data_IF_288975335361
#
_entry.id   IF_288975335361
#
_cell.length_a   1.000
_cell.length_b   1.000
_cell.length_c   1.000
_cell.angle_alpha   90.00
_cell.angle_beta   90.00
_cell.angle_gamma   90.00
#
_symmetry.space_group_name_H-M   'P 1'
#
loop_
_entity.id
_entity.type
_entity.pdbx_description
1 polymer ?
#
# COMPACT_ATOMS: atom_id res chain seq x y z
N UNK A 1 -43.57 23.88 -1.92
CA UNK A 1 -43.15 23.19 -0.63
C UNK A 1 -42.35 21.93 -1.74
N UNK A 2 -41.30 21.80 -2.55
CA UNK A 2 -40.79 20.65 -3.71
C UNK A 2 -40.57 19.23 -2.39
N UNK A 3 -40.98 18.09 -3.26
CA UNK A 3 -40.13 17.01 -1.79
C UNK A 3 -39.10 17.14 -2.31
N UNK A 4 -38.44 16.62 -1.33
CA UNK A 4 -36.83 15.75 -0.81
C UNK A 4 -36.64 14.88 -2.04
N UNK A 5 -35.39 15.12 -2.91
CA UNK A 5 -34.96 13.89 -3.76
C UNK A 5 -34.70 13.03 -3.00
N UNK A 6 -35.27 11.72 -2.91
CA UNK A 6 -34.92 10.58 -2.73
C UNK A 6 -33.58 10.18 -3.00
N UNK A 7 -32.42 10.17 -2.42
CA UNK A 7 -31.27 9.60 -3.14
C UNK A 7 -31.29 8.04 -4.06
N UNK A 8 -30.74 7.96 -5.34
CA UNK A 8 -30.71 6.56 -6.07
C UNK A 8 -30.34 5.69 -4.85
N UNK A 9 -31.56 4.70 -4.85
CA UNK A 9 -31.16 3.75 -4.27
C UNK A 9 -29.84 2.93 -4.99
N UNK A 10 -28.89 2.11 -4.03
CA UNK A 10 -27.41 1.41 -4.52
C UNK A 10 -28.21 0.52 -4.71
N UNK A 11 -28.45 0.44 -6.41
CA UNK A 11 -28.84 -0.33 -7.27
C UNK A 11 -28.40 -1.73 -7.24
N UNK A 12 -28.88 -3.21 -6.40
CA UNK A 12 -28.33 -4.45 -6.14
C UNK A 12 -27.78 -4.89 -7.68
N UNK A 13 -26.27 -4.55 -7.95
CA UNK A 13 -25.38 -4.89 -8.71
C UNK A 13 -25.16 -6.69 -7.89
N UNK A 14 -26.13 -7.38 -8.10
CA UNK A 14 -25.89 -8.60 -7.65
C UNK A 14 -25.75 -9.39 -9.03
N UNK A 15 -24.19 -9.70 -10.00
CA UNK A 15 -23.89 -9.98 -11.00
C UNK A 15 -24.30 -11.23 -11.07
N UNK A 16 -25.55 -11.59 -11.83
CA UNK A 16 -26.02 -13.15 -11.56
C UNK A 16 -25.00 -14.38 -12.13
N UNK A 17 -24.62 -14.97 -11.02
CA UNK A 17 -24.41 -16.15 -11.00
C UNK A 17 -22.61 -16.56 -9.93
N UNK A 18 -22.19 -15.17 -9.34
CA UNK A 18 -20.65 -15.13 -8.66
C UNK A 18 -21.53 -16.21 -7.24
N UNK A 19 -20.85 -16.83 -6.58
CA UNK A 19 -21.39 -17.28 -5.55
C UNK A 19 -20.66 -16.48 -4.10
N UNK A 20 -20.91 -16.45 -3.00
CA UNK A 20 -20.47 -16.12 -1.73
C UNK A 20 -19.29 -16.94 -1.56
N UNK A 21 -19.09 -18.33 -1.59
CA UNK A 21 -18.16 -19.10 -1.51
C UNK A 21 -16.74 -18.54 -2.28
N UNK A 22 -17.12 -18.58 -3.51
CA UNK A 22 -16.47 -18.40 -4.44
C UNK A 22 -15.41 -16.77 -3.68
N UNK A 23 -16.49 -15.96 -3.86
CA UNK A 23 -15.56 -14.70 -3.32
C UNK A 23 -14.55 -14.95 -1.99
N UNK A 24 -15.22 -15.64 -0.66
CA UNK A 24 -14.49 -16.19 0.44
C UNK A 24 -13.26 -16.88 -0.05
N UNK A 25 -13.11 -17.70 -1.08
CA UNK A 25 -11.88 -18.55 -1.35
C UNK A 25 -11.26 -17.56 -2.35
N UNK A 26 -11.33 -16.60 -2.99
CA UNK A 26 -10.74 -15.48 -3.41
C UNK A 26 -9.80 -14.80 -2.78
N UNK A 27 -10.39 -14.08 -1.88
CA UNK A 27 -10.41 -13.51 -0.69
C UNK A 27 -9.01 -14.54 0.01
N UNK A 28 -9.22 -15.50 0.51
CA UNK A 28 -8.50 -16.53 1.26
C UNK A 28 -7.11 -16.92 0.88
N UNK A 29 -7.32 -17.35 -0.22
CA UNK A 29 -5.76 -17.56 -1.21
C UNK A 29 -5.10 -16.52 -1.60
N UNK A 30 -5.68 -14.87 -2.38
CA UNK A 30 -4.80 -13.83 -2.19
C UNK A 30 -4.05 -13.64 -1.19
N UNK A 31 -4.99 -12.97 -0.07
CA UNK A 31 -4.17 -12.78 1.01
C UNK A 31 -3.66 -13.77 2.27
N UNK A 32 -3.72 -15.18 1.80
CA UNK A 32 -3.23 -16.11 2.13
C UNK A 32 -1.57 -16.20 1.36
N UNK A 33 -1.50 -16.13 0.33
CA UNK A 33 -0.33 -15.81 -0.79
C UNK A 33 0.47 -14.48 -0.04
N UNK A 34 -0.22 -13.50 -0.13
CA UNK A 34 0.35 -12.09 0.23
C UNK A 34 1.30 -11.90 1.57
N UNK A 35 0.52 -12.99 2.57
CA UNK A 35 0.94 -13.36 3.89
C UNK A 35 2.36 -14.40 3.51
N UNK A 36 2.12 -15.30 3.10
CA UNK A 36 3.24 -16.33 2.67
C UNK A 36 4.61 -15.56 2.20
N UNK A 37 3.96 -14.70 1.01
CA UNK A 37 5.33 -13.71 0.65
C UNK A 37 5.72 -12.99 1.74
N UNK A 38 5.25 -12.31 2.55
CA UNK A 38 5.79 -11.74 3.36
C UNK A 38 6.40 -11.88 4.39
N UNK A 39 6.19 -13.33 5.05
CA UNK A 39 6.69 -14.15 6.45
C UNK A 39 7.50 -15.16 5.73
N UNK A 40 7.75 -15.27 4.56
CA UNK A 40 8.90 -16.28 3.80
C UNK A 40 10.66 -15.75 3.82
N UNK A 41 11.43 -16.39 3.80
CA UNK A 41 12.94 -15.78 3.77
C UNK A 41 13.45 -15.71 2.31
N UNK A 42 13.92 -15.00 2.22
CA UNK A 42 15.19 -15.29 1.00
C UNK A 42 16.08 -16.43 0.35
N UNK A 43 16.00 -17.34 -0.25
CA UNK A 43 15.60 -17.12 -1.61
C UNK A 43 14.09 -17.24 -1.88
N UNK A 44 13.63 -17.67 -1.00
CA UNK A 44 12.65 -18.63 -1.60
C UNK A 44 11.58 -17.65 -1.68
N UNK A 45 11.36 -16.12 -0.77
CA UNK A 45 10.69 -15.43 -0.98
C UNK A 45 10.40 -14.47 -2.27
N UNK A 46 11.27 -14.71 -3.28
CA UNK A 46 11.40 -14.30 -4.78
C UNK A 46 10.74 -15.01 -5.57
N UNK A 47 10.90 -16.49 -5.23
CA UNK A 47 10.13 -17.28 -5.87
C UNK A 47 8.36 -17.17 -5.53
N UNK A 48 7.88 -17.14 -4.70
CA UNK A 48 6.80 -16.95 -3.97
C UNK A 48 6.16 -15.36 -4.43
N UNK A 49 6.93 -14.42 -4.60
CA UNK A 49 6.34 -13.53 -5.15
C UNK A 49 6.25 -13.56 -6.52
N UNK A 50 6.90 -13.68 -7.37
CA UNK A 50 6.05 -14.01 -8.71
C UNK A 50 5.41 -15.00 -9.21
N UNK A 51 4.72 -16.44 -8.13
CA UNK A 51 3.89 -16.98 -7.97
C UNK A 51 2.94 -16.19 -7.66
N UNK A 52 2.52 -15.32 -6.40
CA UNK A 52 1.89 -14.57 -5.65
C UNK A 52 0.96 -13.67 -6.71
N UNK A 53 2.04 -12.57 -7.60
CA UNK A 53 1.41 -12.04 -8.46
C UNK A 53 0.38 -12.69 -9.41
N UNK A 54 1.31 -13.50 -10.03
CA UNK A 54 0.70 -14.38 -11.30
C UNK A 54 -0.91 -14.85 -10.87
N UNK A 55 -0.98 -15.90 -9.53
CA UNK A 55 -2.27 -16.15 -9.23
C UNK A 55 -3.13 -14.99 -8.90
N UNK A 56 -2.85 -14.32 -8.22
CA UNK A 56 -3.64 -12.27 -7.87
C UNK A 56 -3.87 -12.21 -9.41
N UNK A 57 -3.09 -11.61 -10.04
CA UNK A 57 -3.34 -11.44 -11.64
C UNK A 57 -4.28 -12.32 -12.20
N UNK A 58 -4.00 -13.38 -12.31
CA UNK A 58 -5.31 -14.77 -12.75
C UNK A 58 -6.67 -14.36 -11.98
N UNK A 59 -6.29 -14.44 -10.95
CA UNK A 59 -7.80 -13.56 -9.89
C UNK A 59 -8.56 -12.82 -10.24
N UNK A 60 -7.94 -11.23 -10.78
CA UNK A 60 -8.29 -10.14 -11.00
C UNK A 60 -8.59 -10.50 -12.17
N UNK A 61 -8.28 -10.94 -13.15
CA UNK A 61 -8.15 -11.48 -14.53
C UNK A 61 -9.80 -12.03 -14.97
N UNK A 62 -10.23 -12.89 -14.10
CA UNK A 62 -10.99 -14.18 -14.39
C UNK A 62 -12.65 -13.29 -13.46
N UNK A 63 -12.13 -12.50 -12.77
CA UNK A 63 -13.02 -11.41 -11.97
C UNK A 63 -13.24 -9.75 -12.43
N UNK A 64 -12.32 -9.18 -13.37
CA UNK A 64 -13.01 -8.04 -13.92
C UNK A 64 -14.12 -7.75 -14.50
N UNK A 65 -14.51 -6.91 -13.48
CA UNK A 65 -15.90 -6.14 -14.27
C UNK A 65 -15.64 -4.84 -14.79
N UNK A 66 -14.81 -4.89 -15.36
CA UNK A 66 -14.38 -3.40 -16.02
C UNK A 66 -13.45 -2.51 -15.59
N UNK A 67 -13.21 -1.40 -16.47
CA UNK A 67 -12.44 -0.11 -15.84
C UNK A 67 -13.11 0.87 -14.91
N UNK A 68 -14.72 0.88 -15.49
CA UNK A 68 -15.11 1.88 -14.72
C UNK A 68 -15.40 1.34 -13.55
N UNK A 69 -16.12 -0.05 -13.47
CA UNK A 69 -16.23 -0.91 -12.17
C UNK A 69 -15.05 -0.66 -10.84
N UNK A 70 -14.01 -0.91 -11.88
CA UNK A 70 -12.15 -0.71 -10.91
C UNK A 70 -12.07 0.41 -10.53
N UNK A 71 -13.23 1.73 -11.01
CA UNK A 71 -12.66 2.83 -10.62
C UNK A 71 -11.66 3.59 -11.36
N UNK A 72 -10.46 2.84 -12.33
CA UNK A 72 -9.57 3.16 -13.36
C UNK A 72 -10.00 4.20 -14.49
N UNK A 73 -11.45 4.69 -14.56
CA UNK A 73 -11.88 5.65 -15.50
C UNK A 73 -11.74 7.35 -14.89
N UNK A 74 -11.45 8.10 -16.09
CA UNK A 74 -11.78 9.50 -15.79
C UNK A 74 -12.80 10.21 -15.02
N UNK A 75 -13.51 9.67 -14.62
CA UNK A 75 -14.38 9.90 -13.67
C UNK A 75 -14.69 10.63 -12.89
N UNK A 76 -14.78 11.81 -12.03
CA UNK A 76 -14.81 11.93 -10.77
C UNK A 76 -13.48 12.39 -10.31
N UNK A 77 -12.30 12.57 -11.24
CA UNK A 77 -10.92 12.51 -11.13
C UNK A 77 -10.97 13.69 -10.05
N UNK A 78 -11.74 14.87 -10.82
CA UNK A 78 -11.27 16.51 -10.87
C UNK A 78 -12.14 16.72 -9.31
N UNK A 79 -13.29 15.69 -9.15
CA UNK A 79 -13.88 15.89 -8.02
C UNK A 79 -12.74 15.19 -6.25
N UNK A 80 -12.30 14.53 -7.00
CA UNK A 80 -11.41 13.72 -5.71
C UNK A 80 -10.02 13.85 -5.57
N UNK A 81 -9.55 15.02 -6.49
CA UNK A 81 -8.40 15.60 -6.24
C UNK A 81 -7.73 16.19 -4.97
N UNK A 82 -8.61 17.05 -4.68
CA UNK A 82 -8.97 17.22 -3.05
C UNK A 82 -8.14 16.10 -1.73
N UNK A 83 -8.00 14.89 -2.03
CA UNK A 83 -7.36 13.67 -1.43
C UNK A 83 -5.85 14.37 -1.89
N UNK A 84 -5.71 14.08 -2.94
CA UNK A 84 -4.20 14.58 -3.15
C UNK A 84 -3.96 16.02 -2.29
N UNK A 85 -3.90 16.79 -2.62
CA UNK A 85 -4.00 17.92 -1.91
C UNK A 85 -4.26 18.28 -0.50
N UNK A 86 -5.19 17.38 0.12
CA UNK A 86 -4.91 16.80 1.50
C UNK A 86 -3.63 16.16 1.80
N UNK A 87 -3.13 15.13 1.35
CA UNK A 87 -2.32 14.50 1.20
C UNK A 87 -0.77 15.32 1.29
N UNK A 88 -0.71 16.07 0.19
CA UNK A 88 0.29 16.65 0.12
C UNK A 88 0.05 18.48 1.48
N UNK A 89 -0.95 18.36 2.02
CA UNK A 89 -0.59 19.54 3.26
C UNK A 89 -0.48 19.01 4.13
N UNK A 90 -0.57 17.36 4.66
CA UNK A 90 -0.22 16.66 5.76
C UNK A 90 1.38 16.41 5.24
N UNK A 91 1.78 16.24 4.01
CA UNK A 91 3.15 15.79 4.10
C UNK A 91 3.74 17.02 4.06
N UNK A 92 3.62 18.25 3.99
CA UNK A 92 3.90 19.74 3.76
C UNK A 92 4.34 19.82 5.56
N UNK A 93 3.21 19.61 6.11
CA UNK A 93 3.23 19.65 7.52
C UNK A 93 4.56 18.86 8.86
N UNK A 94 4.19 17.27 7.88
CA UNK A 94 5.31 16.47 8.79
C UNK A 94 6.36 16.80 7.94
N UNK A 95 6.90 17.16 6.54
CA UNK A 95 8.24 17.40 6.19
C UNK A 95 8.60 18.76 7.05
N UNK A 96 7.81 20.00 7.13
CA UNK A 96 8.12 21.08 8.17
C UNK A 96 8.64 20.80 9.64
N UNK A 97 7.90 19.61 10.34
CA UNK A 97 8.26 18.98 11.51
C UNK A 97 9.24 18.03 11.16
N UNK A 98 9.77 17.33 10.47
CA UNK A 98 10.63 16.99 10.62
C UNK A 98 12.12 17.62 10.17
N UNK A 99 11.98 18.32 9.82
CA UNK A 99 13.17 19.77 9.13
C UNK A 99 13.32 20.33 10.54
N UNK A 100 12.88 20.68 11.13
CA UNK A 100 12.54 21.46 12.49
C UNK A 100 13.68 20.42 13.65
N UNK A 101 12.63 19.04 13.62
CA UNK A 101 13.20 17.95 14.83
C UNK A 101 14.72 17.42 14.24
N UNK A 102 15.24 17.65 12.63
CA UNK A 102 16.50 17.62 12.70
C UNK A 102 16.65 15.86 12.09
N UNK A 103 15.50 15.48 11.68
CA UNK A 103 14.70 14.15 11.21
C UNK A 103 14.66 13.65 9.86
N UNK A 104 14.77 14.53 9.18
CA UNK A 104 14.56 15.00 7.59
C UNK A 104 15.93 14.39 7.21
N UNK A 105 15.52 13.12 6.09
CA UNK A 105 16.47 12.44 5.53
C UNK A 105 16.11 11.78 3.90
N UNK A 106 15.91 13.21 3.04
CA UNK A 106 15.70 13.57 2.21
C UNK A 106 16.44 13.04 1.08
N UNK A 107 16.82 12.73 -0.24
CA UNK A 107 17.92 12.75 -0.72
C UNK A 107 18.03 13.74 -1.61
N UNK A 108 19.46 14.03 -1.70
CA UNK A 108 20.15 15.14 -1.99
C UNK A 108 20.39 15.83 -3.67
N UNK A 109 19.06 15.33 -4.04
CA UNK A 109 18.65 15.93 -5.71
C UNK A 109 17.34 15.36 -6.22
N UNK A 110 16.65 15.48 -7.20
CA UNK A 110 15.21 15.39 -7.55
C UNK A 110 15.26 14.12 -8.60
N UNK A 111 16.91 13.46 -9.22
CA UNK A 111 16.89 12.61 -9.58
C UNK A 111 17.33 11.56 -8.69
N UNK A 112 17.93 11.70 -7.77
CA UNK A 112 18.07 10.61 -6.72
C UNK A 112 16.56 10.51 -6.36
N UNK A 113 15.90 11.58 -5.76
CA UNK A 113 14.59 11.00 -5.03
C UNK A 113 13.68 10.11 -6.03
N UNK A 114 13.41 10.89 -7.48
CA UNK A 114 12.63 9.81 -8.19
C UNK A 114 13.13 8.48 -8.64
N UNK A 115 14.57 8.18 -8.56
CA UNK A 115 15.37 7.09 -8.95
C UNK A 115 15.08 6.18 -7.31
N UNK A 116 15.06 6.78 -6.55
CA UNK A 116 14.68 6.22 -4.90
C UNK A 116 13.15 5.81 -4.54
N UNK A 117 12.19 6.55 -4.80
CA UNK A 117 10.67 6.13 -4.95
C UNK A 117 9.88 6.45 -6.26
N UNK A 118 9.82 5.97 -7.31
CA UNK A 118 9.63 5.49 -8.28
C UNK A 118 8.62 3.95 -7.89
N UNK A 119 9.60 2.92 -7.96
CA UNK A 119 9.09 1.83 -7.43
C UNK A 119 7.89 1.36 -6.41
N UNK A 120 8.05 2.31 -5.17
CA UNK A 120 7.16 2.46 -4.16
C UNK A 120 6.21 3.05 -4.35
N UNK A 121 5.74 4.11 -5.61
CA UNK A 121 4.58 4.68 -5.97
C UNK A 121 4.10 3.87 -7.07
N UNK A 122 4.67 3.11 -7.64
CA UNK A 122 3.86 2.29 -8.70
C UNK A 122 3.21 0.83 -7.22
N UNK A 123 3.93 0.47 -6.68
CA UNK A 123 3.65 -0.20 -5.42
C UNK A 123 2.57 0.10 -4.55
N UNK A 124 2.92 1.19 -4.44
CA UNK A 124 1.57 2.19 -3.86
C UNK A 124 0.00 1.92 -4.56
N UNK A 125 0.24 1.97 -5.78
CA UNK A 125 -1.05 1.90 -6.63
C UNK A 125 -1.38 0.51 -6.73
N UNK A 126 -0.35 -0.27 -6.94
CA UNK A 126 -0.91 -1.85 -6.31
C UNK A 126 -1.28 -1.82 -5.93
N UNK A 127 -0.88 -1.60 -4.36
CA UNK A 127 -1.79 -1.91 -3.03
C UNK A 127 -2.89 -1.62 -2.70
N UNK A 128 -3.28 -0.17 -3.32
CA UNK A 128 -4.79 0.27 -3.61
C UNK A 128 -5.54 -0.19 -4.56
N UNK A 129 -5.06 -0.31 -5.50
CA UNK A 129 -5.83 -1.71 -6.30
C UNK A 129 -6.48 -2.69 -6.08
N UNK A 130 -5.52 -3.39 -5.24
CA UNK A 130 -5.36 -4.71 -4.12
C UNK A 130 -7.16 -4.52 -3.22
N UNK A 131 -6.54 -3.34 -2.60
CA UNK A 131 -7.16 -3.07 -1.49
C UNK A 131 -8.76 -2.42 -1.98
N UNK A 132 -9.18 -1.99 -3.39
CA UNK A 132 -10.52 -1.24 -3.57
C UNK A 132 -11.31 -1.90 -4.42
N UNK A 133 -10.53 -2.55 -5.71
CA UNK A 133 -10.73 -3.27 -6.92
C UNK A 133 -10.55 -4.63 -6.53
N UNK A 134 -10.29 -5.45 -5.58
CA UNK A 134 -10.32 -6.55 -5.31
C UNK A 134 -10.58 -7.27 -3.76
N UNK A 135 -10.61 -6.68 -2.97
CA UNK A 135 -10.61 -6.85 -1.53
C UNK A 135 -12.04 -6.43 -1.21
N UNK A 136 -12.18 -5.02 -1.48
CA UNK A 136 -13.60 -4.19 -0.87
C UNK A 136 -14.23 -4.73 -1.91
N UNK A 137 -13.73 -5.20 -3.20
CA UNK A 137 -15.31 -5.21 -3.88
C UNK A 137 -15.77 -6.83 -3.96
N UNK A 138 -15.25 -7.86 -3.45
CA UNK A 138 -15.90 -8.89 -2.61
C UNK A 138 -16.52 -8.91 -1.09
N UNK A 139 -15.92 -8.08 -0.61
CA UNK A 139 -16.38 -7.78 0.69
C UNK A 139 -17.67 -7.06 1.00
N UNK A 140 -17.95 -6.45 -0.09
CA UNK A 140 -19.22 -5.50 -0.47
C UNK A 140 -20.44 -6.92 -1.30
N UNK A 141 -20.16 -7.72 -1.68
CA UNK A 141 -20.84 -9.24 -1.62
C UNK A 141 -21.11 -9.61 -0.36
N UNK A 142 -20.06 -9.78 0.26
CA UNK A 142 -20.57 -10.78 1.19
C UNK A 142 -21.06 -10.33 2.71
N UNK A 143 -20.70 -8.89 2.94
CA UNK A 143 -20.95 -7.96 4.19
C UNK A 143 -22.42 -7.20 3.79
N UNK A 144 -23.51 -7.25 4.55
CA UNK A 144 -24.58 -6.24 4.55
C UNK A 144 -24.54 -4.70 4.31
N UNK A 145 -23.34 -4.52 4.80
CA UNK A 145 -23.19 -2.59 4.85
C UNK A 145 -21.72 -2.82 4.41
N UNK A 146 -21.88 -1.45 3.77
CA UNK A 146 -20.69 -0.72 3.04
C UNK A 146 -19.91 -0.34 3.65
N UNK A 147 -19.84 -0.19 5.01
CA UNK A 147 -19.07 0.74 5.67
C UNK A 147 -18.33 -0.94 6.84
N UNK A 148 -18.82 -1.94 6.99
CA UNK A 148 -18.57 -2.93 7.67
C UNK A 148 -17.61 -4.01 6.41
N UNK A 149 -17.62 -3.59 5.19
CA UNK A 149 -17.06 -3.86 4.11
C UNK A 149 -15.66 -3.32 3.90
N UNK A 150 -15.64 -2.00 4.47
CA UNK A 150 -14.70 -1.57 4.30
C UNK A 150 -13.92 -1.33 5.37
N UNK A 151 -14.23 -1.68 6.61
CA UNK A 151 -13.60 -1.97 8.02
C UNK A 151 -13.11 -3.13 7.79
N UNK A 152 -13.54 -4.13 7.20
CA UNK A 152 -13.35 -5.59 6.90
C UNK A 152 -11.74 -5.34 5.89
N UNK A 153 -11.78 -4.77 4.50
CA UNK A 153 -10.84 -4.36 3.77
C UNK A 153 -9.74 -3.57 4.53
N UNK A 154 -10.23 -2.61 5.50
CA UNK A 154 -8.83 -1.75 5.85
C UNK A 154 -8.27 -2.65 7.19
N UNK A 155 -8.90 -3.65 7.64
CA UNK A 155 -8.46 -4.56 8.52
C UNK A 155 -7.35 -5.52 8.14
N UNK A 156 -7.62 -6.33 7.00
CA UNK A 156 -7.03 -7.20 6.39
C UNK A 156 -5.61 -6.16 5.24
N UNK A 157 -5.96 -4.89 5.50
CA UNK A 157 -4.66 -4.03 4.77
C UNK A 157 -3.72 -3.92 6.27
N UNK A 158 -4.62 -3.66 7.26
CA UNK A 158 -3.20 -3.06 8.57
C UNK A 158 -2.75 -4.43 8.52
N UNK A 159 -3.69 -6.12 8.88
CA UNK A 159 -3.03 -6.51 9.39
C UNK A 159 -1.84 -7.49 8.34
N UNK A 160 -1.50 -7.15 7.12
CA UNK A 160 -0.35 -7.13 6.50
C UNK A 160 0.98 -6.30 6.94
N UNK A 161 0.59 -5.21 7.57
CA UNK A 161 1.49 -4.60 7.56
C UNK A 161 2.36 -4.97 9.31
N UNK A 162 1.71 -6.49 9.81
CA UNK A 162 2.13 -6.79 10.62
C UNK A 162 3.60 -7.27 10.54
N UNK A 163 4.79 -7.55 11.99
CA UNK A 163 4.61 -7.08 12.66
C UNK A 163 5.02 -5.11 13.43
N UNK A 164 4.80 -4.26 12.25
CA UNK A 164 5.82 -3.14 12.63
C UNK A 164 4.27 -2.18 13.00
N UNK A 165 4.34 -2.02 13.99
CA UNK A 165 2.86 -1.47 14.96
C UNK A 165 2.96 0.05 14.65
N UNK A 166 3.91 0.89 13.90
CA UNK A 166 3.61 2.26 13.59
C UNK A 166 2.79 1.96 12.50
N UNK A 167 3.49 1.32 11.33
CA UNK A 167 2.45 1.02 9.73
C UNK A 167 1.15 0.34 10.11
N UNK A 168 1.28 -0.59 11.28
CA UNK A 168 -0.48 -1.21 11.65
C UNK A 168 -1.27 0.51 11.95
N UNK A 169 -0.63 1.53 12.80
CA UNK A 169 -1.48 2.45 13.03
C UNK A 169 -1.73 3.27 11.90
N UNK A 170 -1.16 3.27 10.68
CA UNK A 170 -1.05 4.04 9.96
C UNK A 170 -2.15 3.89 8.94
N UNK A 171 -2.14 2.28 8.88
CA UNK A 171 -3.10 1.49 7.87
C UNK A 171 -4.10 0.95 8.60
N UNK A 172 -4.60 1.17 9.65
CA UNK A 172 -5.81 1.38 9.82
C UNK A 172 -6.83 2.76 10.11
N UNK A 173 -5.57 3.42 10.22
CA UNK A 173 -6.43 5.17 9.37
C UNK A 173 -6.64 5.45 8.68
N UNK A 174 -6.03 4.71 7.47
CA UNK A 174 -5.87 5.44 5.77
C UNK A 174 -7.03 4.39 5.18
N UNK A 175 -6.52 3.45 5.80
CA UNK A 175 -7.48 2.32 5.01
C UNK A 175 -8.59 2.49 4.84
N UNK A 176 -9.47 2.64 6.39
CA UNK A 176 -11.46 2.92 6.39
C UNK A 176 -10.82 3.74 5.39
N UNK A 177 -10.28 5.15 5.19
CA UNK A 177 -10.68 6.54 4.52
C UNK A 177 -10.39 5.92 3.45
N UNK A 178 -9.52 5.56 2.72
CA UNK A 178 -9.39 5.28 1.57
C UNK A 178 -10.48 4.15 0.81
N UNK A 179 -11.21 3.58 1.28
CA UNK A 179 -12.22 2.54 1.02
C UNK A 179 -13.45 3.50 1.01
N UNK A 180 -13.77 4.22 2.04
CA UNK A 180 -14.77 5.13 2.00
C UNK A 180 -14.78 6.69 0.54
N UNK A 181 -13.96 6.96 0.39
CA UNK A 181 -13.47 7.79 -0.02
C UNK A 181 -13.41 7.00 -2.19
N UNK A 182 -13.32 6.07 -2.00
CA UNK A 182 -13.45 5.12 -3.31
C UNK A 182 -14.68 4.88 -3.31
N UNK A 183 -15.33 4.59 -2.42
CA UNK A 183 -16.76 4.15 -2.33
C UNK A 183 -17.91 5.34 -3.12
N UNK A 184 -17.73 6.59 -2.59
CA UNK A 184 -17.70 7.77 -2.98
C UNK A 184 -17.83 8.16 -4.29
N UNK A 185 -16.61 7.89 -4.73
CA UNK A 185 -15.62 8.47 -6.12
C UNK A 185 -15.70 7.92 -6.86
N UNK A 186 -15.53 7.02 -6.48
CA UNK A 186 -15.38 5.32 -7.82
C UNK A 186 -13.98 5.97 -8.54
N UNK A 187 -12.98 6.40 -7.87
CA UNK A 187 -11.76 6.39 -8.60
C UNK A 187 -10.71 6.09 -8.25
N UNK A 188 -9.84 5.20 -8.65
CA UNK A 188 -8.40 4.96 -7.76
C UNK A 188 -7.38 6.07 -7.91
N UNK A 189 -7.00 6.68 -8.77
CA UNK A 189 -5.79 7.25 -9.30
C UNK A 189 -5.60 8.30 -8.27
N UNK A 190 -6.61 9.20 -7.34
CA UNK A 190 -6.23 10.00 -6.50
C UNK A 190 -5.76 9.44 -5.11
N UNK A 191 -6.53 8.09 -4.99
CA UNK A 191 -6.02 7.22 -3.62
C UNK A 191 -5.10 6.61 -3.71
N UNK A 192 -4.27 6.31 -5.13
CA UNK A 192 -3.02 5.49 -5.12
C UNK A 192 -1.70 7.02 -5.58
N UNK A 193 -2.57 8.40 -5.58
CA UNK A 193 -1.51 9.07 -5.51
C UNK A 193 -1.50 9.58 -4.52
N UNK A 194 -2.35 10.15 -3.02
CA UNK A 194 -2.11 10.45 -1.94
C UNK A 194 -1.49 9.19 -0.93
N UNK A 195 -1.51 7.75 -1.64
CA UNK A 195 -1.23 6.55 -0.51
C UNK A 195 0.71 7.08 -0.81
N UNK A 196 0.75 6.73 -2.16
CA UNK A 196 2.00 7.01 -2.46
C UNK A 196 2.97 8.16 -2.00
N UNK A 197 2.41 9.50 -1.90
CA UNK A 197 3.07 10.87 -1.57
C UNK A 197 2.81 10.90 0.63
N UNK A 198 1.87 10.11 0.83
CA UNK A 198 2.35 9.64 2.37
C UNK A 198 3.27 9.05 2.44
N UNK A 199 3.27 7.50 2.03
CA UNK A 199 4.09 6.99 2.20
C UNK A 199 5.78 7.01 2.00
N UNK A 200 5.73 8.21 1.16
CA UNK A 200 6.75 8.78 0.78
C UNK A 200 7.53 9.57 2.07
N UNK A 201 6.80 10.44 2.66
CA UNK A 201 6.78 11.24 3.20
C UNK A 201 7.29 10.71 4.57
N UNK A 202 6.73 9.11 4.89
CA UNK A 202 7.13 8.50 6.01
C UNK A 202 8.60 8.38 5.73
N UNK A 203 8.61 7.79 4.38
CA UNK A 203 10.21 7.23 4.20
C UNK A 203 10.94 8.28 4.35
N UNK A 204 11.10 9.43 3.97
CA UNK A 204 11.94 10.76 4.42
C UNK A 204 11.81 11.19 5.83
N UNK A 205 10.91 11.97 6.63
CA UNK A 205 10.98 12.38 7.40
C UNK A 205 10.50 11.20 8.57
N UNK A 206 10.67 10.31 8.95
CA UNK A 206 10.28 9.14 9.79
C UNK A 206 11.61 8.79 10.21
N UNK A 207 12.35 8.72 11.27
CA UNK A 207 13.83 7.94 11.76
C UNK A 207 13.79 6.52 11.87
N UNK A 208 14.10 5.97 10.91
CA UNK A 208 14.55 4.38 10.51
C UNK A 208 14.41 3.80 11.81
N UNK A 209 14.63 4.12 12.90
CA UNK A 209 14.45 3.52 14.67
C UNK A 209 12.76 4.04 14.95
N UNK A 210 12.04 4.59 14.36
CA UNK A 210 10.78 4.41 14.42
C UNK A 210 9.65 3.53 13.83
N UNK A 211 10.26 3.97 12.30
CA UNK A 211 9.42 3.25 11.26
C UNK A 211 10.06 1.92 10.87
N UNK A 212 10.91 1.73 10.99
CA UNK A 212 12.01 0.58 10.84
C UNK A 212 12.02 0.15 9.65
N UNK A 213 12.38 1.54 8.71
CA UNK A 213 12.32 1.46 7.34
C UNK A 213 11.14 0.78 6.58
N UNK A 214 10.47 0.86 7.10
CA UNK A 214 8.77 0.81 6.85
C UNK A 214 8.55 -0.92 6.48
N UNK A 215 9.37 -1.73 6.71
CA UNK A 215 9.49 -3.19 6.65
C UNK A 215 8.09 -3.30 7.48
N UNK A 216 8.11 -4.70 7.23
CA UNK A 216 6.82 -6.03 7.48
C UNK A 216 7.18 -7.64 7.46
N UNK A 217 6.74 -8.24 8.36
CA UNK A 217 6.75 -9.06 8.40
C UNK A 217 8.49 -10.33 8.94
N UNK A 218 8.82 -10.78 8.02
CA UNK A 218 9.94 -11.42 8.18
C UNK A 218 11.04 -10.72 8.44
N UNK A 219 10.74 -9.15 7.24
CA UNK A 219 11.76 -8.10 6.98
C UNK A 219 11.93 -7.60 8.20
N UNK A 220 11.05 -7.11 9.02
CA UNK A 220 11.01 -6.59 10.10
C UNK A 220 11.78 -7.01 11.37
N UNK A 221 11.25 -8.69 11.46
CA UNK A 221 12.01 -9.28 12.66
C UNK A 221 13.31 -9.33 12.38
N UNK A 222 14.17 -9.63 11.27
CA UNK A 222 15.43 -10.13 10.47
C UNK A 222 15.98 -8.11 11.18
N UNK A 223 15.71 -7.12 10.79
CA UNK A 223 16.06 -5.73 11.03
C UNK A 223 16.35 -5.55 12.50
N UNK A 224 15.11 -5.94 13.15
CA UNK A 224 15.61 -5.63 15.11
C UNK A 224 16.40 -6.73 15.31
N UNK A 225 16.76 -8.02 15.15
CA UNK A 225 18.16 -8.70 15.16
C UNK A 225 18.74 -7.98 14.70
N UNK A 226 19.29 -7.46 13.43
CA UNK A 226 20.64 -6.97 13.02
C UNK A 226 20.83 -5.67 14.26
N UNK A 227 19.66 -5.03 14.30
CA UNK A 227 20.14 -3.69 15.53
C UNK A 227 20.75 -4.13 16.63
N UNK A 228 20.45 -5.06 17.14
CA UNK A 228 20.64 -5.58 18.96
C UNK A 228 21.94 -5.81 18.60
N UNK A 229 22.72 -6.87 17.30
CA UNK A 229 23.80 -7.25 17.20
C UNK A 229 24.82 -6.48 16.94
N UNK A 230 24.55 -4.61 15.90
CA UNK A 230 25.35 -3.75 15.89
C UNK A 230 25.76 -3.72 16.98
N UNK A 231 27.12 -2.79 17.19
CA UNK A 231 27.89 -2.01 18.06
C UNK A 231 27.58 -0.71 17.87
N UNK A 232 27.51 0.25 19.27
CA UNK A 232 26.89 1.45 18.89
C UNK A 232 27.15 2.47 18.02
N UNK A 233 29.12 1.98 17.39
CA UNK A 233 29.33 3.22 16.49
C UNK A 233 29.00 2.80 15.46
N UNK A 234 28.76 1.36 14.95
CA UNK A 234 27.75 1.54 13.34
C UNK A 234 26.53 2.03 12.98
N UNK A 235 26.03 1.82 14.35
CA UNK A 235 24.77 2.26 14.07
C UNK A 235 24.01 3.53 13.53
N UNK A 236 25.29 4.48 13.76
CA UNK A 236 24.97 6.03 12.82
C UNK A 236 25.00 6.16 11.34
N UNK A 237 25.88 5.07 10.85
CA UNK A 237 26.40 5.33 9.43
C UNK A 237 25.42 4.21 9.09
N UNK A 238 24.64 3.29 9.43
CA UNK A 238 24.02 2.19 8.91
C UNK A 238 22.83 2.38 8.53
N UNK A 239 22.37 3.82 8.74
CA UNK A 239 20.64 4.30 8.86
C UNK A 239 21.06 5.18 7.78
N UNK A 240 21.87 6.20 7.18
CA UNK A 240 21.94 6.65 5.76
C UNK A 240 21.79 5.94 4.65
N UNK A 241 22.87 4.72 4.45
CA UNK A 241 22.42 3.95 3.40
C UNK A 241 21.21 2.34 3.56
N UNK A 242 20.31 2.17 4.59
CA UNK A 242 19.45 1.82 4.70
C UNK A 242 18.62 2.04 3.79
N UNK A 243 17.92 2.98 4.54
CA UNK A 243 16.99 3.42 3.18
C UNK A 243 16.45 3.90 2.45
N UNK A 244 17.68 3.67 1.61
CA UNK A 244 17.42 3.98 0.29
C UNK A 244 17.49 2.37 -0.71
N UNK A 245 17.83 1.94 0.08
CA UNK A 245 18.27 0.33 -0.79
C UNK A 245 16.99 -0.80 -0.33
N UNK A 246 16.15 -0.45 0.87
CA UNK A 246 15.21 -1.28 1.20
C UNK A 246 14.01 -1.58 0.47
N UNK A 247 13.49 -0.58 -0.06
CA UNK A 247 12.22 -0.32 -1.20
C UNK A 247 12.41 -1.23 -2.57
N UNK A 248 13.88 -0.80 -3.19
CA UNK A 248 14.32 -1.42 -4.46
C UNK A 248 14.49 -3.20 -4.27
N UNK A 249 14.43 -3.74 -3.70
CA UNK A 249 14.98 -4.95 -3.38
C UNK A 249 13.96 -5.54 -2.78
N UNK A 250 12.71 -5.36 -2.63
CA UNK A 250 11.45 -5.85 -2.68
C UNK A 250 10.97 -5.98 -3.87
N UNK A 251 11.19 -4.99 -4.57
CA UNK A 251 10.21 -4.51 -5.80
C UNK A 251 11.28 -5.13 -7.11
N UNK A 252 12.62 -5.30 -7.01
CA UNK A 252 13.28 -5.56 -8.47
C UNK A 252 14.73 -5.98 -8.06
N UNK A 253 14.53 -7.70 -8.15
CA UNK A 253 15.90 -8.22 -7.88
C UNK A 253 17.19 -8.50 -9.16
N UNK A 254 16.68 -7.16 -9.83
CA UNK A 254 17.68 -7.79 -11.11
C UNK A 254 18.88 -6.69 -11.59
N UNK A 255 19.11 -5.50 -10.64
CA UNK A 255 20.13 -4.57 -11.59
C UNK A 255 20.82 -4.68 -10.60
N UNK A 256 21.04 -5.25 -9.69
CA UNK A 256 22.52 -4.86 -8.65
C UNK A 256 23.35 -5.81 -9.14
N UNK A 257 23.57 -6.82 -9.91
CA UNK A 257 24.90 -7.34 -9.77
C UNK A 257 25.36 -7.39 -11.12
N UNK A 258 25.03 -6.14 -11.82
CA UNK A 258 26.03 -5.38 -13.43
C UNK A 258 26.84 -4.77 -12.87
N UNK A 259 26.60 -4.06 -11.95
CA UNK A 259 27.41 -2.78 -11.27
C UNK A 259 28.85 -2.84 -10.70
N UNK A 260 28.89 -4.15 -9.97
CA UNK A 260 30.34 -4.76 -9.21
C UNK A 260 31.15 -5.54 -9.99
N UNK A 261 31.12 -5.26 -11.22
CA UNK A 261 31.84 -6.01 -12.16
C UNK A 261 32.56 -5.16 -12.95
N UNK A 262 33.24 -4.33 -12.83
CA UNK A 262 34.66 -3.93 -13.61
C UNK A 262 35.77 -3.49 -12.89
N UNK A 263 36.52 -3.76 -13.12
CA UNK A 263 37.84 -3.77 -12.32
C UNK A 263 38.58 -1.99 -12.50
#
# INVERSE_FOLDING_TARGET
MEPAHASPAIQDSRVPGRSRRRDLVEIAIAYGLILSVIWTPRPLQHLLWWAAAAVIALLVATSFEGCSAAGLGGRNFLRSLWVVAAALAVSAVAVAISSHLRTLHAPGSAWHFVTSYWAYALWSGVQQFLLQCFFLSRLLRLLPRPWQAALAAAGLFALAHLPNPFLVVLTILWGPLACLLFLRYRNLYPLAIAHAILGITIAIAVPGYVDHNMRVGLGYLKYHRGQRRAPQVQRSHSDHRASTVAWVTAAAPTLRSRIQARP
#
